data_IF_043437950729
#
_entry.id   IF_043437950729
#
_cell.length_a   1.000
_cell.length_b   1.000
_cell.length_c   1.000
_cell.angle_alpha   90.00
_cell.angle_beta   90.00
_cell.angle_gamma   90.00
#
_symmetry.space_group_name_H-M   'P 1'
#
loop_
_entity.id
_entity.type
_entity.pdbx_description
1 polymer ?
#
# COMPACT_ATOMS: atom_id res chain seq x y z
N UNK A 1 6.44 -21.62 -29.15
CA UNK A 1 5.68 -20.58 -30.65
C UNK A 1 4.33 -20.41 -29.76
N UNK A 2 3.36 -19.29 -31.13
CA UNK A 2 2.46 -18.70 -30.58
C UNK A 2 1.26 -19.99 -30.30
N UNK A 3 0.48 -20.06 -29.62
CA UNK A 3 -0.73 -20.88 -30.08
C UNK A 3 -2.07 -20.32 -30.15
N UNK A 4 -3.15 -20.98 -31.16
CA UNK A 4 -4.19 -20.91 -31.08
C UNK A 4 -5.34 -21.90 -30.94
N UNK A 5 -6.20 -21.54 -30.08
CA UNK A 5 -7.37 -21.96 -29.60
C UNK A 5 -6.45 -23.53 -28.88
N UNK A 6 -5.04 -24.15 -28.29
CA UNK A 6 -4.04 -24.69 -27.43
C UNK A 6 -3.57 -25.75 -28.97
N UNK A 7 -3.36 -25.35 -30.13
CA UNK A 7 -3.28 -26.06 -31.16
C UNK A 7 -1.67 -24.66 -31.13
N UNK A 8 -0.25 -25.38 -31.93
CA UNK A 8 0.83 -24.43 -32.58
C UNK A 8 0.47 -23.40 -33.44
N UNK A 9 0.91 -22.84 -33.96
CA UNK A 9 0.79 -22.06 -35.19
C UNK A 9 2.13 -20.78 -35.65
N UNK A 10 2.13 -21.03 -36.71
CA UNK A 10 3.49 -19.86 -36.81
C UNK A 10 3.18 -18.34 -36.53
N UNK A 11 4.41 -18.05 -36.32
CA UNK A 11 4.52 -16.15 -35.95
C UNK A 11 4.38 -15.55 -36.98
N UNK A 12 4.29 -15.64 -38.74
CA UNK A 12 3.03 -14.70 -39.09
C UNK A 12 2.08 -15.06 -39.34
N UNK A 13 1.44 -15.48 -39.38
CA UNK A 13 -0.08 -16.08 -38.73
C UNK A 13 -0.72 -15.54 -37.65
N UNK A 14 -0.19 -15.98 -36.58
CA UNK A 14 -0.11 -15.38 -35.24
C UNK A 14 -0.57 -13.67 -35.58
N UNK A 15 0.49 -13.00 -35.65
CA UNK A 15 1.10 -11.36 -35.68
C UNK A 15 -0.13 -11.00 -37.13
N UNK A 16 -0.81 -11.93 -37.69
CA UNK A 16 -1.87 -10.92 -38.79
C UNK A 16 -2.77 -10.89 -38.19
N UNK A 17 -3.45 -12.40 -37.45
CA UNK A 17 -4.65 -12.23 -36.77
C UNK A 17 -4.49 -11.24 -35.46
N UNK A 18 -3.57 -11.30 -34.88
CA UNK A 18 -4.04 -9.99 -34.07
C UNK A 18 -3.87 -8.84 -34.18
N UNK A 19 -3.45 -8.26 -35.33
CA UNK A 19 -3.08 -6.96 -35.86
C UNK A 19 -4.50 -7.21 -36.18
N UNK A 20 -5.34 -7.90 -37.30
CA UNK A 20 -6.55 -7.78 -37.68
C UNK A 20 -7.55 -7.92 -36.82
N UNK A 21 -7.30 -8.58 -35.43
CA UNK A 21 -8.56 -8.13 -34.41
C UNK A 21 -8.44 -6.69 -33.79
N UNK A 22 -6.64 -6.45 -33.78
CA UNK A 22 -6.70 -5.26 -33.10
C UNK A 22 -7.43 -4.09 -33.41
N UNK A 23 -7.19 -3.97 -34.97
CA UNK A 23 -7.79 -2.95 -36.24
C UNK A 23 -9.01 -2.74 -36.03
N UNK A 24 -9.98 -3.71 -35.93
CA UNK A 24 -11.45 -4.18 -36.14
C UNK A 24 -12.30 -3.67 -34.82
N UNK A 25 -10.96 -3.67 -33.32
CA UNK A 25 -11.69 -3.40 -32.39
C UNK A 25 -11.92 -1.99 -32.19
N UNK A 26 -13.49 -1.92 -31.32
CA UNK A 26 -13.59 -0.77 -30.89
C UNK A 26 -12.97 -0.47 -29.66
N UNK A 27 -12.81 -1.41 -28.81
CA UNK A 27 -12.35 -1.16 -27.05
C UNK A 27 -11.43 -2.50 -26.96
N UNK A 28 -10.07 -2.13 -27.17
CA UNK A 28 -8.98 -2.69 -26.74
C UNK A 28 -8.52 -2.52 -25.19
N UNK A 29 -8.43 -3.69 -24.02
CA UNK A 29 -8.45 -3.54 -23.03
C UNK A 29 -6.58 -4.74 -22.54
N UNK A 30 -5.25 -4.03 -22.33
CA UNK A 30 -4.48 -4.75 -21.94
C UNK A 30 -4.62 -4.77 -20.27
N UNK A 31 -4.75 -6.05 -19.63
CA UNK A 31 -4.54 -6.11 -18.46
C UNK A 31 -3.44 -7.21 -18.05
N UNK A 32 -2.32 -6.17 -17.02
CA UNK A 32 -1.36 -6.35 -16.12
C UNK A 32 -1.03 -6.33 -14.97
N UNK A 33 -0.19 -7.30 -14.42
CA UNK A 33 -0.09 -7.07 -12.99
C UNK A 33 1.26 -5.36 -13.15
N UNK A 34 0.88 -5.18 -11.86
CA UNK A 34 1.84 -3.87 -11.22
C UNK A 34 3.26 -4.30 -12.01
N UNK A 35 2.91 -3.05 -13.10
CA UNK A 35 4.46 -3.04 -14.02
C UNK A 35 5.06 -1.93 -13.37
N UNK A 36 6.55 -2.01 -12.87
CA UNK A 36 7.37 -1.05 -11.88
C UNK A 36 8.41 -0.85 -13.14
N UNK A 37 8.46 -1.35 -14.44
CA UNK A 37 9.54 -1.08 -15.41
C UNK A 37 9.37 0.26 -16.16
N UNK A 38 10.39 1.14 -16.31
CA UNK A 38 10.08 2.38 -17.06
C UNK A 38 9.66 2.10 -18.27
N UNK A 39 10.59 1.69 -18.88
CA UNK A 39 10.52 1.41 -20.36
C UNK A 39 8.96 0.75 -21.11
N UNK A 40 8.51 -0.68 -20.07
CA UNK A 40 7.11 -0.48 -20.40
C UNK A 40 6.30 -0.07 -19.77
N UNK A 41 6.35 0.98 -19.27
CA UNK A 41 5.11 2.32 -18.96
C UNK A 41 5.66 3.04 -19.92
N UNK A 42 6.84 3.46 -20.21
CA UNK A 42 6.60 4.27 -21.69
C UNK A 42 5.94 3.73 -22.75
N UNK A 43 6.20 2.42 -23.40
CA UNK A 43 5.79 2.31 -24.08
C UNK A 43 4.21 2.40 -24.00
N UNK A 44 3.54 1.44 -22.96
CA UNK A 44 1.89 1.37 -22.67
C UNK A 44 1.47 2.87 -22.81
N UNK A 45 2.20 3.69 -22.17
CA UNK A 45 1.65 5.05 -22.38
C UNK A 45 1.84 5.89 -23.80
N UNK A 46 2.49 5.85 -24.37
CA UNK A 46 2.99 6.10 -25.72
C UNK A 46 1.70 5.20 -26.80
N UNK A 47 1.61 3.88 -26.65
CA UNK A 47 0.81 3.56 -27.07
C UNK A 47 -0.96 3.48 -26.97
N UNK A 48 -1.29 4.07 -25.62
CA UNK A 48 -2.56 4.50 -25.16
C UNK A 48 -2.70 5.87 -25.99
N UNK A 49 -1.98 6.26 -26.07
CA UNK A 49 -1.98 7.98 -26.44
C UNK A 49 -2.37 8.20 -27.83
N UNK A 50 -1.94 7.12 -28.65
CA UNK A 50 -1.50 7.07 -30.29
C UNK A 50 -3.50 6.08 -30.44
N UNK A 51 -3.66 5.59 -29.27
CA UNK A 51 -4.83 4.58 -29.64
C UNK A 51 -6.04 4.93 -28.47
N UNK A 52 -6.89 5.95 -28.23
CA UNK A 52 -7.45 6.05 -28.12
C UNK A 52 -8.90 4.86 -27.00
N UNK A 53 -8.91 4.06 -28.13
CA UNK A 53 -9.68 2.58 -28.03
C UNK A 53 -8.85 1.65 -27.21
N UNK A 54 -7.55 2.07 -26.45
CA UNK A 54 -6.46 1.27 -26.13
C UNK A 54 -6.97 1.39 -24.63
N UNK A 55 -7.10 1.08 -23.45
CA UNK A 55 -7.27 0.91 -22.10
C UNK A 55 -6.15 0.20 -21.54
N UNK A 56 -5.24 0.61 -20.54
CA UNK A 56 -4.50 -0.15 -19.74
C UNK A 56 -4.26 -0.39 -18.15
N UNK A 57 -5.10 -1.73 -17.80
CA UNK A 57 -5.67 -1.84 -16.47
C UNK A 57 -4.63 -2.42 -15.85
N UNK A 58 -4.23 -2.30 -14.25
CA UNK A 58 -3.14 -2.58 -13.82
C UNK A 58 -3.94 -3.64 -12.13
N UNK A 59 -3.39 -4.86 -11.79
CA UNK A 59 -4.15 -4.84 -10.72
C UNK A 59 -2.75 -5.77 -9.80
N UNK A 60 -3.54 -6.13 -8.79
CA UNK A 60 -2.83 -7.03 -8.08
C UNK A 60 -3.28 -8.00 -7.23
N UNK A 61 -2.69 -9.65 -7.14
CA UNK A 61 -3.34 -10.33 -6.82
C UNK A 61 -3.76 -10.69 -5.04
N UNK A 62 -2.82 -9.58 -4.25
CA UNK A 62 -2.68 -9.06 -2.63
C UNK A 62 -3.11 -7.65 -3.42
N UNK A 63 -4.19 -7.22 -2.95
CA UNK A 63 -4.69 -5.93 -3.38
C UNK A 63 -3.93 -4.53 -2.68
N UNK A 64 -3.30 -3.46 -3.00
CA UNK A 64 -2.71 -2.32 -1.73
C UNK A 64 -4.08 -0.93 -2.35
N UNK A 65 -4.69 -1.21 -3.17
CA UNK A 65 -5.31 -0.19 -3.72
C UNK A 65 -5.75 1.00 -3.04
N UNK A 66 -6.57 0.31 -1.80
CA UNK A 66 -7.39 1.47 -0.17
C UNK A 66 -5.79 2.42 0.07
N UNK A 67 -4.59 1.66 0.04
CA UNK A 67 -3.47 2.50 0.50
C UNK A 67 -2.99 3.32 -0.88
N UNK A 68 -3.38 2.96 -1.98
CA UNK A 68 -2.36 3.88 -2.73
C UNK A 68 -4.10 5.01 -3.31
N UNK A 69 -5.11 4.75 -2.90
CA UNK A 69 -6.21 5.91 -3.38
C UNK A 69 -5.96 6.68 -2.08
N UNK A 70 -5.82 5.99 -1.20
CA UNK A 70 -5.56 7.34 -0.06
C UNK A 70 -3.77 8.61 0.05
N UNK A 71 -3.11 8.03 -0.80
CA UNK A 71 -2.02 8.57 -1.04
C UNK A 71 -2.41 9.44 -2.04
N UNK A 72 -3.12 9.13 -3.18
CA UNK A 72 -3.28 9.53 -4.38
C UNK A 72 -4.68 10.90 -3.76
N UNK A 73 -5.43 10.28 -3.02
CA UNK A 73 -6.32 11.77 -3.20
C UNK A 73 -5.57 12.41 -1.60
N UNK A 74 -4.38 12.53 -0.98
CA UNK A 74 -4.47 12.95 -0.30
C UNK A 74 -2.85 13.91 -1.12
N UNK A 75 -2.21 13.80 -1.98
CA UNK A 75 -1.01 14.18 -2.31
C UNK A 75 -1.13 14.36 -3.90
N UNK A 76 -2.03 13.93 -4.68
CA UNK A 76 -2.27 13.86 -6.36
C UNK A 76 -1.29 12.87 -6.97
N UNK A 77 -1.11 11.84 -6.06
CA UNK A 77 0.09 11.12 -6.94
C UNK A 77 -0.17 9.72 -6.03
N UNK A 78 -0.61 8.46 -6.90
CA UNK A 78 -1.04 7.42 -6.32
C UNK A 78 0.72 6.89 -6.32
N UNK A 79 0.77 6.59 -5.31
CA UNK A 79 2.04 6.17 -4.62
C UNK A 79 2.78 5.98 -3.34
N UNK A 80 2.87 4.91 -2.30
CA UNK A 80 3.21 5.18 -1.17
C UNK A 80 4.65 5.63 -0.78
N UNK A 81 4.60 6.20 0.30
CA UNK A 81 5.83 6.97 0.61
C UNK A 81 6.63 5.75 1.03
N UNK A 82 8.62 5.76 1.02
CA UNK A 82 9.34 5.00 2.24
C UNK A 82 9.15 5.31 3.18
N UNK A 83 10.02 4.41 3.99
CA UNK A 83 9.80 4.84 5.32
C UNK A 83 11.49 4.17 5.60
N UNK A 84 11.95 5.20 6.41
CA UNK A 84 13.01 5.39 7.34
C UNK A 84 13.22 4.68 8.51
N UNK A 85 13.18 3.32 8.93
CA UNK A 85 13.41 3.07 10.03
C UNK A 85 14.41 3.08 10.56
N UNK A 86 15.78 3.26 10.24
CA UNK A 86 16.91 3.73 11.20
C UNK A 86 16.66 5.25 11.77
N UNK A 87 15.79 6.21 11.42
CA UNK A 87 15.48 7.49 11.87
C UNK A 87 14.43 7.15 13.16
N UNK A 88 13.79 6.08 13.06
CA UNK A 88 12.32 5.75 14.33
C UNK A 88 13.02 5.43 15.45
N UNK A 89 12.89 6.36 16.32
CA UNK A 89 12.95 5.85 17.96
C UNK A 89 11.44 5.08 18.28
N UNK A 90 10.74 5.16 17.82
CA UNK A 90 9.52 4.56 18.44
C UNK A 90 8.54 3.96 17.12
N UNK A 91 8.50 2.92 17.34
CA UNK A 91 7.55 3.07 16.06
C UNK A 91 5.99 1.92 16.96
N UNK A 92 5.33 2.42 15.85
CA UNK A 92 3.72 1.49 15.99
C UNK A 92 3.50 0.95 14.62
N UNK A 93 3.21 -0.57 14.69
CA UNK A 93 2.20 -0.97 13.47
C UNK A 93 1.39 -1.47 13.30
N UNK A 94 0.17 -1.59 12.99
CA UNK A 94 -1.22 -1.87 13.24
C UNK A 94 -1.06 -2.76 11.76
N UNK A 95 -1.56 -4.27 11.97
CA UNK A 95 -1.78 -5.38 11.03
C UNK A 95 -0.63 -5.39 9.78
N UNK A 96 0.20 -4.67 10.80
CA UNK A 96 1.80 -4.83 9.19
C UNK A 96 3.13 -5.91 9.72
N UNK A 97 3.18 -6.93 8.99
CA UNK A 97 4.14 -7.44 8.77
C UNK A 97 5.86 -6.88 7.80
N UNK A 98 6.48 -5.81 8.56
CA UNK A 98 6.87 -4.62 7.98
C UNK A 98 8.28 -5.51 7.58
N UNK A 99 8.88 -6.19 8.05
CA UNK A 99 10.15 -6.90 8.20
C UNK A 99 9.72 -8.20 7.23
N UNK A 100 8.42 -8.71 7.23
CA UNK A 100 8.79 -9.82 5.64
C UNK A 100 7.89 -9.36 5.03
N UNK A 101 7.24 -7.91 4.67
CA UNK A 101 6.59 -7.23 3.39
C UNK A 101 7.76 -6.80 2.21
N UNK A 102 6.73 -6.53 1.37
CA UNK A 102 7.65 -5.83 0.27
C UNK A 102 8.40 -4.86 0.23
N UNK A 103 8.81 -4.13 1.18
CA UNK A 103 9.44 -2.53 1.95
C UNK A 103 10.84 -2.95 1.82
N UNK A 104 11.13 -3.76 1.69
CA UNK A 104 12.58 -4.29 0.99
C UNK A 104 13.37 -4.65 2.29
N UNK A 105 14.52 -4.99 1.90
CA UNK A 105 16.06 -4.93 2.88
C UNK A 105 16.25 -3.91 4.21
N UNK A 106 16.05 -2.48 3.10
CA UNK A 106 16.40 -1.56 3.67
C UNK A 106 15.90 -0.95 4.86
N UNK A 107 14.15 -1.48 4.82
CA UNK A 107 13.63 -1.59 6.25
C UNK A 107 13.91 -2.49 7.21
N UNK A 108 13.65 -3.71 7.02
CA UNK A 108 14.47 -4.95 8.04
C UNK A 108 15.80 -4.10 8.34
N UNK A 109 16.75 -3.96 7.58
CA UNK A 109 18.27 -3.39 8.42
C UNK A 109 18.10 -1.80 9.04
N UNK A 110 17.27 -1.04 8.26
CA UNK A 110 17.10 0.07 9.38
C UNK A 110 16.42 -0.08 10.93
N UNK A 111 15.54 -1.55 10.38
CA UNK A 111 14.91 -1.98 11.92
C UNK A 111 16.02 -2.60 12.31
N UNK A 112 16.68 -3.33 12.47
CA UNK A 112 17.85 -4.10 12.90
C UNK A 112 19.02 -3.17 13.47
N UNK A 113 19.36 -1.92 13.00
CA UNK A 113 20.29 -1.11 13.43
C UNK A 113 20.09 -0.35 14.71
N UNK A 114 18.52 -0.31 14.55
CA UNK A 114 17.93 0.20 15.91
C UNK A 114 17.38 -0.70 17.10
N UNK A 115 17.86 -2.04 16.91
CA UNK A 115 17.42 -2.61 17.83
C UNK A 115 18.87 -3.37 18.36
N UNK A 116 19.76 -2.61 18.77
CA UNK A 116 21.26 -2.65 19.18
C UNK A 116 21.25 -2.27 21.13
N UNK A 117 21.35 -3.43 21.97
CA UNK A 117 20.83 -2.46 22.89
C UNK A 117 22.15 -1.80 23.88
N UNK A 118 21.69 -0.78 24.42
CA UNK A 118 22.52 0.19 25.09
C UNK A 118 22.70 1.29 23.91
N UNK A 119 22.47 1.32 22.54
CA UNK A 119 22.51 2.37 21.57
C UNK A 119 21.67 2.90 20.91
N UNK A 120 20.68 3.37 22.18
CA UNK A 120 19.27 4.04 22.20
C UNK A 120 18.06 3.26 20.95
N UNK A 121 17.96 1.92 22.08
CA UNK A 121 17.16 0.85 21.16
C UNK A 121 15.78 1.99 20.70
N UNK A 122 15.43 1.25 19.56
CA UNK A 122 13.75 1.79 19.71
C UNK A 122 13.00 0.32 20.29
N UNK A 123 11.56 1.61 20.60
CA UNK A 123 10.36 1.21 21.27
C UNK A 123 9.32 0.95 19.98
N UNK A 124 9.35 -0.39 19.90
CA UNK A 124 8.28 -1.30 18.98
C UNK A 124 6.89 -1.52 19.23
N UNK A 125 5.88 -1.10 19.47
CA UNK A 125 4.34 -1.43 19.05
C UNK A 125 3.54 -2.07 18.18
N UNK A 126 3.18 -3.35 18.52
CA UNK A 126 2.57 -3.91 17.11
C UNK A 126 1.44 -4.41 17.98
N UNK A 127 -0.37 -4.37 16.95
CA UNK A 127 -1.17 -4.56 17.23
C UNK A 127 -1.79 -5.54 15.89
N UNK A 128 -1.90 -6.45 15.71
CA UNK A 128 -2.14 -7.86 14.94
C UNK A 128 -2.72 -9.00 15.48
N UNK A 129 -3.94 -9.30 14.53
CA UNK A 129 -4.42 -10.65 14.68
C UNK A 129 -4.44 -11.78 14.73
N UNK A 130 -2.59 -12.07 14.15
CA UNK A 130 -1.64 -12.96 14.14
C UNK A 130 -0.72 -12.83 14.50
N UNK A 131 0.58 -13.38 14.75
CA UNK A 131 2.03 -13.27 15.50
C UNK A 131 2.85 -13.34 14.02
N UNK A 132 2.53 -11.81 13.80
CA UNK A 132 3.81 -11.95 12.62
C UNK A 132 5.28 -11.82 12.94
N UNK A 133 6.76 -11.94 12.30
CA UNK A 133 7.95 -11.80 12.37
C UNK A 133 7.90 -10.11 12.91
N UNK A 134 7.25 -8.83 12.61
CA UNK A 134 7.68 -8.19 13.23
C UNK A 134 7.09 -8.23 14.67
N UNK A 135 5.44 -8.48 14.60
CA UNK A 135 5.03 -9.40 16.04
C UNK A 135 6.37 -9.79 17.03
N UNK A 136 6.55 -10.90 16.33
CA UNK A 136 7.66 -11.60 17.66
C UNK A 136 8.86 -10.67 17.88
N UNK A 137 8.82 -9.54 17.29
CA UNK A 137 10.00 -8.44 17.67
C UNK A 137 9.85 -7.44 18.61
N UNK A 138 8.60 -7.30 18.63
CA UNK A 138 7.86 -6.15 19.26
C UNK A 138 8.30 -5.85 20.58
N UNK A 139 8.50 -4.72 21.16
CA UNK A 139 8.50 -4.88 22.64
C UNK A 139 7.33 -4.85 23.03
N UNK A 140 6.19 -4.36 22.60
CA UNK A 140 4.58 -4.56 23.06
C UNK A 140 3.58 -5.10 21.98
N UNK A 141 3.10 -6.15 21.97
CA UNK A 141 2.23 -6.93 21.14
C UNK A 141 1.07 -6.76 21.97
N UNK A 142 0.47 -6.29 21.26
CA UNK A 142 -1.62 -6.40 21.42
C UNK A 142 -2.00 -7.17 20.44
N UNK A 143 -2.91 -8.34 20.45
CA UNK A 143 -3.68 -9.39 19.86
C UNK A 143 -4.72 -7.89 19.84
N UNK A 144 -5.26 -8.04 18.14
CA UNK A 144 -6.52 -7.64 18.02
C UNK A 144 -7.13 -8.18 16.94
N UNK A 145 -8.38 -8.47 17.18
CA UNK A 145 -9.58 -9.01 15.82
C UNK A 145 -8.64 -7.75 14.44
N UNK A 146 -8.80 -8.68 13.19
CA UNK A 146 -8.61 -7.93 12.16
C UNK A 146 -9.52 -6.73 11.59
N UNK A 147 -10.57 -6.92 12.07
CA UNK A 147 -11.90 -6.03 12.55
C UNK A 147 -11.63 -4.65 12.99
N UNK A 148 -10.73 -4.90 14.38
CA UNK A 148 -10.36 -3.96 14.74
C UNK A 148 -9.35 -2.95 14.87
N UNK A 149 -8.12 -3.69 13.48
CA UNK A 149 -7.07 -2.97 13.70
C UNK A 149 -7.64 -1.50 13.09
N UNK A 150 -8.56 -1.18 11.72
CA UNK A 150 -8.64 0.36 11.90
C UNK A 150 -8.64 1.19 13.27
N UNK A 151 -9.82 0.55 14.17
CA UNK A 151 -10.37 1.25 15.37
C UNK A 151 -9.23 1.17 16.45
N UNK A 152 -7.68 0.67 16.47
CA UNK A 152 -6.36 0.87 16.57
C UNK A 152 -6.00 2.45 16.29
N UNK A 153 -5.98 2.39 15.10
CA UNK A 153 -5.32 3.56 14.12
C UNK A 153 -6.46 5.12 14.80
N UNK A 154 -7.90 4.73 15.03
CA UNK A 154 -8.87 5.64 15.09
C UNK A 154 -8.55 6.12 16.55
N UNK A 155 -8.15 5.18 17.26
CA UNK A 155 -8.20 5.43 18.80
C UNK A 155 -6.46 6.21 18.87
N UNK A 156 -5.60 5.91 18.56
CA UNK A 156 -4.27 6.23 18.59
C UNK A 156 -4.51 7.77 17.74
N UNK A 157 -5.02 7.99 16.60
CA UNK A 157 -5.56 9.32 16.39
C UNK A 157 -5.93 10.54 17.03
N UNK A 158 -7.16 9.68 17.85
CA UNK A 158 -8.08 11.22 18.96
C UNK A 158 -6.98 11.13 19.85
N UNK A 159 -6.22 10.05 20.59
CA UNK A 159 -4.95 10.59 21.66
C UNK A 159 -4.08 11.88 21.40
N UNK A 160 -3.50 11.34 20.27
CA UNK A 160 -2.49 12.61 19.55
C UNK A 160 -3.46 13.68 19.19
N UNK A 161 -4.46 13.95 18.32
CA UNK A 161 -4.96 14.97 18.23
C UNK A 161 -5.73 16.06 19.57
N UNK A 162 -5.72 15.14 20.74
CA UNK A 162 -6.38 15.47 21.70
C UNK A 162 -4.80 16.31 22.37
N UNK A 163 -3.84 16.11 22.13
CA UNK A 163 -2.87 16.40 23.02
C UNK A 163 -1.93 17.56 21.90
N UNK A 164 -1.68 17.72 20.36
CA UNK A 164 -1.38 18.39 19.38
C UNK A 164 -2.20 19.62 19.30
N UNK A 165 -3.71 19.29 19.96
CA UNK A 165 -4.52 20.61 19.20
C UNK A 165 -5.12 20.21 17.96
N UNK A 166 -5.68 18.77 17.71
CA UNK A 166 -6.33 18.70 16.65
C UNK A 166 -7.47 18.07 16.57
N UNK A 167 -8.88 17.90 16.42
CA UNK A 167 -10.12 17.83 15.99
C UNK A 167 -10.33 15.90 16.55
N UNK A 168 -10.44 15.91 17.49
CA UNK A 168 -10.71 14.38 17.59
C UNK A 168 -11.74 13.43 16.59
N UNK A 169 -12.28 12.71 16.01
CA UNK A 169 -12.74 12.32 14.82
C UNK A 169 -13.62 11.32 16.19
N UNK A 170 -14.59 10.44 15.17
CA UNK A 170 -15.60 9.61 16.33
C UNK A 170 -14.77 8.69 17.44
N UNK A 171 -15.71 8.43 18.96
CA UNK A 171 -15.50 7.19 19.05
C UNK A 171 -14.68 6.38 18.99
N UNK A 172 -13.30 5.34 19.29
CA UNK A 172 -13.09 4.10 18.48
C UNK A 172 -13.65 3.30 19.57
N UNK A 173 -13.58 1.72 19.08
CA UNK A 173 -14.29 0.56 19.85
C UNK A 173 -13.15 -0.20 19.83
N UNK A 174 -12.61 -0.29 20.87
CA UNK A 174 -11.57 -1.28 21.40
C UNK A 174 -12.19 -2.33 22.59
N UNK A 175 -10.97 -3.32 22.75
CA UNK A 175 -11.13 -3.79 23.78
C UNK A 175 -9.74 -3.26 25.05
N UNK A 176 -9.97 -3.69 26.03
CA UNK A 176 -9.82 -2.90 27.28
C UNK A 176 -8.22 -3.21 27.16
N UNK A 177 -7.85 -4.07 26.82
CA UNK A 177 -6.09 -4.01 26.67
C UNK A 177 -5.41 -3.25 25.10
N UNK A 178 -6.16 -3.14 24.34
CA UNK A 178 -5.87 -2.69 22.89
C UNK A 178 -6.13 -0.82 23.94
N UNK A 179 -6.84 -0.67 24.35
CA UNK A 179 -7.20 0.69 24.42
C UNK A 179 -5.80 1.56 25.90
N UNK A 180 -5.91 0.52 26.74
CA UNK A 180 -4.87 0.59 27.86
C UNK A 180 -2.98 1.04 26.78
N UNK A 181 -2.98 0.38 25.94
CA UNK A 181 -1.93 -0.01 25.27
C UNK A 181 -1.13 1.26 24.52
N UNK A 182 -2.51 2.03 24.19
CA UNK A 182 -2.90 3.18 23.25
C UNK A 182 -2.18 4.16 24.06
N UNK A 183 -2.77 4.46 24.93
CA UNK A 183 -2.27 5.39 25.45
C UNK A 183 -0.69 5.84 26.37
N UNK A 184 -0.13 4.42 26.38
CA UNK A 184 0.91 4.77 26.32
C UNK A 184 2.14 4.47 25.38
N UNK A 185 1.25 4.26 23.99
CA UNK A 185 1.86 4.41 22.39
C UNK A 185 1.85 6.02 21.95
N UNK A 186 0.78 6.67 22.18
CA UNK A 186 0.62 7.93 22.37
C UNK A 186 1.41 8.47 23.11
N UNK A 187 1.62 8.83 24.48
CA UNK A 187 2.49 9.77 25.10
C UNK A 187 4.13 8.83 24.62
N UNK A 188 4.80 7.52 24.42
CA UNK A 188 5.82 7.58 23.79
C UNK A 188 6.21 8.35 22.43
N UNK A 189 5.06 8.61 21.60
CA UNK A 189 5.57 9.02 20.19
C UNK A 189 5.14 10.66 20.42
N UNK A 190 4.91 11.31 21.31
CA UNK A 190 4.36 12.47 22.03
C UNK A 190 6.13 12.89 22.06
N UNK A 191 6.90 12.28 22.71
CA UNK A 191 8.08 12.44 23.56
C UNK A 191 8.99 12.13 22.16
N UNK A 192 8.78 11.46 21.25
CA UNK A 192 9.65 11.12 20.10
C UNK A 192 9.03 11.86 18.61
N UNK A 193 8.72 12.91 19.04
CA UNK A 193 8.05 14.07 17.49
C UNK A 193 9.50 13.79 16.42
N UNK A 194 8.68 14.00 15.00
CA UNK A 194 9.82 13.91 14.05
C UNK A 194 10.83 12.76 14.29
N UNK A 195 10.77 11.53 15.27
CA UNK A 195 11.67 10.29 15.55
C UNK A 195 10.86 9.36 16.18
N UNK A 196 9.33 9.41 15.12
CA UNK A 196 8.01 8.04 15.89
C UNK A 196 7.95 7.43 14.26
N UNK A 197 6.85 6.41 14.19
CA UNK A 197 7.18 6.18 13.10
C UNK A 197 5.42 5.55 13.04
N UNK A 198 4.66 5.40 12.50
CA UNK A 198 3.21 4.46 12.04
C UNK A 198 2.74 4.16 11.28
N UNK A 199 2.68 2.94 10.80
CA UNK A 199 3.22 1.82 9.89
C UNK A 199 1.21 1.31 9.79
N UNK A 200 0.53 1.36 8.81
CA UNK A 200 -0.79 1.10 8.63
C UNK A 200 -0.64 -0.28 7.30
N UNK A 201 -0.65 -1.67 7.89
CA UNK A 201 -1.09 -2.99 7.40
C UNK A 201 -2.40 -3.23 6.59
N UNK A 202 -3.38 -2.39 7.12
CA UNK A 202 -4.38 -2.74 6.64
C UNK A 202 -4.82 -1.97 5.10
N UNK A 203 -5.69 -2.88 4.24
CA UNK A 203 -5.83 -2.31 3.11
C UNK A 203 -7.23 -1.46 3.03
N UNK A 204 -7.02 -0.10 3.52
CA UNK A 204 -8.46 0.78 3.62
C UNK A 204 -7.74 1.94 3.22
N UNK A 205 -8.40 3.05 2.71
CA UNK A 205 -8.26 4.23 2.61
C UNK A 205 -8.04 4.86 3.76
N UNK A 206 -9.22 4.87 4.66
CA UNK A 206 -9.65 5.61 5.53
C UNK A 206 -8.49 5.41 6.81
N UNK A 207 -7.91 4.26 6.60
CA UNK A 207 -7.21 3.56 7.78
C UNK A 207 -5.67 4.16 7.44
N UNK A 208 -5.20 4.34 6.23
CA UNK A 208 -4.32 4.77 5.79
C UNK A 208 -3.90 6.44 5.83
N UNK A 209 -5.44 6.84 5.48
CA UNK A 209 -5.18 8.38 6.23
C UNK A 209 -5.03 8.88 7.59
N UNK A 210 -6.02 7.87 8.59
CA UNK A 210 -5.47 7.91 9.96
C UNK A 210 -3.86 8.19 10.52
N UNK A 211 -3.16 6.75 9.64
CA UNK A 211 -1.45 6.68 9.79
C UNK A 211 -0.47 7.76 9.36
N UNK A 212 -1.54 8.46 8.18
CA UNK A 212 -0.73 8.98 7.54
C UNK A 212 -1.09 10.87 8.38
N UNK A 213 -1.64 10.99 8.68
CA UNK A 213 -2.79 12.28 10.07
C UNK A 213 -1.57 12.12 11.03
N UNK A 214 -2.08 10.88 11.82
CA UNK A 214 -0.93 10.46 13.20
C UNK A 214 0.73 11.04 12.98
N UNK A 215 1.63 10.48 11.83
CA UNK A 215 2.56 11.12 11.04
C UNK A 215 2.58 12.29 10.81
N UNK A 216 2.10 12.58 10.23
CA UNK A 216 1.76 14.73 9.94
C UNK A 216 1.55 15.55 11.47
N UNK A 217 0.97 15.09 12.10
CA UNK A 217 0.76 15.81 13.67
C UNK A 217 1.74 15.52 14.54
N UNK A 218 2.88 14.23 13.98
CA UNK A 218 3.89 13.78 15.15
C UNK A 218 5.34 14.76 14.74
N UNK A 219 4.92 15.12 13.28
CA UNK A 219 5.97 15.93 12.21
C UNK A 219 7.05 14.57 11.97
N UNK A 220 6.31 13.67 11.51
CA UNK A 220 7.67 12.62 10.83
C UNK A 220 7.75 12.53 9.39
N UNK A 221 6.89 13.49 8.34
CA UNK A 221 7.15 13.63 7.55
C UNK A 221 8.07 14.23 6.92
N UNK A 222 8.91 13.67 5.86
CA UNK A 222 10.52 14.07 5.83
C UNK A 222 11.45 13.54 6.58
N UNK A 223 11.10 12.86 7.48
CA UNK A 223 12.14 12.56 8.29
C UNK A 223 11.81 10.88 8.58
N UNK A 224 10.47 10.00 8.99
CA UNK A 224 10.67 8.86 9.24
C UNK A 224 10.18 8.44 8.00
N UNK A 225 8.75 9.34 7.18
CA UNK A 225 7.79 9.32 6.28
C UNK A 225 8.98 9.62 5.32
N UNK A 226 9.14 9.25 4.13
CA UNK A 226 9.40 9.93 3.05
C UNK A 226 8.70 9.87 1.91
N UNK A 227 8.53 11.08 1.48
CA UNK A 227 7.32 11.43 0.28
C UNK A 227 8.50 11.53 -0.82
N UNK A 228 9.63 11.94 -0.75
CA UNK A 228 10.38 12.15 -1.68
C UNK A 228 10.94 11.33 -2.34
N UNK A 229 10.84 9.83 -1.35
CA UNK A 229 11.31 8.69 -1.67
C UNK A 229 9.75 7.68 -2.52
N UNK A 230 9.38 8.10 -3.25
CA UNK A 230 7.81 7.12 -3.18
C UNK A 230 8.36 5.46 -4.03
N UNK A 231 7.75 5.21 -3.30
CA UNK A 231 7.35 3.32 -3.68
C UNK A 231 6.38 3.16 -5.10
N UNK A 232 7.09 2.58 -6.29
CA UNK A 232 6.06 2.77 -7.31
C UNK A 232 5.92 0.83 -7.75
N UNK A 233 6.08 0.23 -6.19
CA UNK A 233 6.09 -1.65 -6.79
C UNK A 233 4.82 -1.98 -6.61
N UNK A 234 3.95 -1.12 -6.37
CA UNK A 234 2.28 -1.74 -6.70
C UNK A 234 1.46 -0.48 -7.36
N UNK A 235 1.11 -0.87 -8.18
CA UNK A 235 0.02 0.35 -9.42
C UNK A 235 -1.51 -0.44 -9.36
N UNK A 236 -1.66 -1.63 -8.85
CA UNK A 236 -2.95 -1.64 -8.98
C UNK A 236 -4.26 -0.96 -8.44
N UNK A 237 -5.17 -0.93 -9.53
CA UNK A 237 -6.28 -0.61 -9.16
C UNK A 237 -7.85 -1.33 -9.29
N UNK A 238 -8.35 -1.49 -8.10
CA UNK A 238 -9.22 -2.47 -7.69
C UNK A 238 -10.31 -2.07 -8.76
N UNK A 239 -10.75 -0.75 -8.30
CA UNK A 239 -12.01 -0.16 -8.76
C UNK A 239 -12.03 -0.54 -10.14
N UNK A 240 -10.46 0.17 -11.28
CA UNK A 240 -10.76 -0.35 -12.31
C UNK A 240 -10.81 -1.85 -12.85
N UNK A 241 -10.41 -2.34 -12.07
CA UNK A 241 -10.45 -4.22 -12.67
C UNK A 241 -12.48 -4.52 -11.92
N UNK A 242 -12.47 -4.36 -11.45
CA UNK A 242 -13.80 -4.39 -11.07
C UNK A 242 -14.68 -3.94 -12.29
N UNK A 243 -14.43 -2.22 -12.97
CA UNK A 243 -15.52 -1.88 -14.10
C UNK A 243 -14.93 -2.54 -14.98
N UNK A 244 -13.88 -3.08 -15.52
CA UNK A 244 -13.73 -3.96 -16.63
C UNK A 244 -14.14 -5.52 -16.40
N UNK A 245 -14.40 -5.71 -15.15
CA UNK A 245 -15.58 -7.08 -15.25
C UNK A 245 -16.46 -7.00 -15.41
N UNK A 246 -17.12 -6.10 -14.86
CA UNK A 246 -18.39 -5.46 -15.64
C UNK A 246 -18.85 -5.19 -16.71
N UNK A 247 -17.48 -4.83 -17.40
CA UNK A 247 -17.67 -4.34 -19.07
C UNK A 247 -17.38 -5.51 -19.89
N UNK A 248 -16.83 -6.31 -19.22
CA UNK A 248 -16.68 -7.93 -20.11
C UNK A 248 -17.78 -8.77 -20.02
N UNK A 249 -18.83 -8.84 -18.96
CA UNK A 249 -19.94 -9.16 -18.99
C UNK A 249 -20.54 -8.78 -19.47
N UNK A 250 -20.66 -7.98 -19.96
CA UNK A 250 -21.54 -6.91 -20.40
C UNK A 250 -21.45 -7.02 -22.45
N UNK A 251 -20.40 -7.49 -22.44
CA UNK A 251 -19.97 -7.99 -23.78
C UNK A 251 -18.71 -6.46 -24.45
N UNK A 252 -18.73 -5.30 -23.89
CA UNK A 252 -18.45 -4.12 -24.08
C UNK A 252 -16.85 -4.05 -24.48
N UNK A 253 -16.04 -5.36 -24.47
CA UNK A 253 -14.87 -5.42 -24.48
C UNK A 253 -14.48 -6.50 -25.62
N UNK A 254 -14.04 -5.89 -26.59
CA UNK A 254 -13.79 -6.50 -27.96
C UNK A 254 -12.53 -7.28 -28.19
N UNK A 255 -11.19 -7.02 -27.47
CA UNK A 255 -10.11 -7.90 -26.92
C UNK A 255 -9.95 -7.30 -26.14
N UNK A 256 -8.91 -8.24 -25.05
CA UNK A 256 -8.56 -8.65 -23.57
C UNK A 256 -6.79 -9.05 -24.10
N UNK A 257 -6.02 -8.45 -23.77
CA UNK A 257 -4.21 -8.88 -23.96
C UNK A 257 -3.75 -9.09 -22.21
N UNK A 258 -3.68 -10.51 -21.86
CA UNK A 258 -3.09 -10.47 -20.59
C UNK A 258 -1.88 -10.59 -20.94
N UNK A 259 -1.34 -9.96 -20.22
CA UNK A 259 0.32 -9.97 -19.07
C UNK A 259 0.31 -9.90 -17.94
N UNK A 260 1.78 -10.87 -17.91
CA UNK A 260 1.91 -12.00 -17.02
C UNK A 260 3.15 -11.37 -15.90
#
# INVERSE_FOLDING_TARGET
EPMKGGEATDQATFDAEVRSKLDAANRVVVLAHSVSSPSYKKMMSEWTSANPNVEFVQYDSVDHSGKLDAWEQMTGVRAMPSVAMANARVILAVGSDFLSSLNGQSVAKGYADRREPGKGMSRHYQFESNMSLAGANADHRVRVKASEQAQVLLALYNEIAAKTGGSPLNKAKLGTAAQSMIGQAAQDRLGARGASLVINGVNDASAEMLAAGINRMLENEGRTVRMDERLYIRNGNEAALQSLMKDMKAGAVDVLIMDR
#
